data_IF_040808137960
#
_entry.id   IF_040808137960
#
_cell.length_a   1.000
_cell.length_b   1.000
_cell.length_c   1.000
_cell.angle_alpha   90.00
_cell.angle_beta   90.00
_cell.angle_gamma   90.00
#
_symmetry.space_group_name_H-M   'P 1'
#
loop_
_entity.id
_entity.type
_entity.pdbx_description
1 polymer ?
#
# COMPACT_ATOMS: atom_id res chain seq x y z
N UNK A 1 -19.72 -58.14 -106.41
CA UNK A 1 -18.48 -58.45 -105.56
C UNK A 1 -17.97 -57.33 -105.38
N UNK A 2 -17.56 -57.18 -104.23
CA UNK A 2 -17.44 -56.05 -103.26
C UNK A 2 -15.98 -55.02 -103.60
N UNK A 3 -16.01 -53.57 -103.78
CA UNK A 3 -15.28 -53.01 -103.81
C UNK A 3 -13.86 -52.76 -102.45
N UNK A 4 -13.16 -52.08 -102.82
CA UNK A 4 -11.75 -52.41 -101.99
C UNK A 4 -12.28 -51.68 -100.78
N UNK A 5 -11.55 -52.25 -99.75
CA UNK A 5 -11.93 -51.72 -98.29
C UNK A 5 -10.58 -50.99 -98.04
N UNK A 6 -10.76 -49.61 -97.93
CA UNK A 6 -9.65 -48.25 -97.50
C UNK A 6 -9.06 -48.36 -96.01
N UNK A 7 -8.33 -49.31 -95.60
CA UNK A 7 -7.22 -49.19 -94.35
C UNK A 7 -7.38 -47.76 -93.99
N UNK A 8 -7.90 -47.10 -93.08
CA UNK A 8 -7.20 -46.15 -92.05
C UNK A 8 -5.98 -46.25 -91.97
N UNK A 9 -5.10 -45.07 -91.82
CA UNK A 9 -3.77 -45.51 -91.08
C UNK A 9 -3.10 -44.90 -90.07
N UNK A 10 -2.62 -46.19 -89.03
CA UNK A 10 -2.27 -46.14 -87.84
C UNK A 10 -2.12 -44.75 -87.28
N UNK A 11 -2.81 -44.77 -86.15
CA UNK A 11 -2.66 -43.92 -85.58
C UNK A 11 -1.12 -44.27 -84.29
N UNK A 12 -0.06 -43.08 -84.62
CA UNK A 12 1.03 -42.95 -83.91
C UNK A 12 0.87 -42.54 -82.34
N UNK A 13 0.89 -43.54 -81.34
CA UNK A 13 0.92 -42.73 -79.74
C UNK A 13 2.09 -42.34 -79.65
N UNK A 14 2.31 -41.10 -79.62
CA UNK A 14 3.36 -39.97 -79.25
C UNK A 14 3.56 -40.27 -77.48
N UNK A 15 4.98 -40.52 -76.79
CA UNK A 15 4.98 -40.89 -75.21
C UNK A 15 4.51 -39.63 -74.89
N UNK A 16 4.40 -39.27 -73.64
CA UNK A 16 4.01 -38.65 -72.78
C UNK A 16 5.37 -37.60 -72.71
N UNK A 17 4.98 -36.05 -72.60
CA UNK A 17 6.01 -35.51 -72.27
C UNK A 17 6.98 -35.01 -71.36
N UNK A 18 7.87 -35.44 -71.18
CA UNK A 18 8.32 -35.54 -69.18
C UNK A 18 8.67 -33.76 -69.77
N UNK A 19 8.36 -33.11 -68.44
CA UNK A 19 8.96 -31.41 -68.35
C UNK A 19 10.24 -31.57 -67.07
N UNK A 20 10.92 -31.16 -67.91
CA UNK A 20 12.10 -31.37 -67.17
C UNK A 20 11.63 -30.40 -65.20
N UNK A 21 12.31 -30.49 -64.45
CA UNK A 21 11.59 -29.66 -62.84
C UNK A 21 11.93 -28.74 -63.42
N UNK A 22 11.39 -27.58 -63.30
CA UNK A 22 11.79 -25.90 -63.04
C UNK A 22 12.84 -25.57 -61.68
N UNK A 23 13.81 -25.74 -61.98
CA UNK A 23 14.57 -24.70 -60.73
C UNK A 23 14.47 -23.41 -60.44
N UNK A 24 13.43 -23.51 -59.75
CA UNK A 24 13.09 -22.07 -58.94
C UNK A 24 14.44 -21.43 -58.39
N UNK A 25 15.00 -20.46 -59.61
CA UNK A 25 16.47 -19.98 -58.65
C UNK A 25 15.20 -18.86 -57.39
N UNK A 26 15.70 -19.19 -56.39
CA UNK A 26 15.04 -18.08 -55.57
C UNK A 26 16.25 -16.81 -55.46
N UNK A 27 15.91 -15.72 -55.68
CA UNK A 27 16.60 -14.75 -56.27
C UNK A 27 17.45 -14.77 -53.86
N UNK A 28 18.61 -13.65 -54.41
CA UNK A 28 19.35 -14.08 -52.64
C UNK A 28 18.20 -12.89 -52.16
N UNK A 29 18.05 -13.31 -51.59
CA UNK A 29 17.39 -12.72 -49.96
C UNK A 29 17.96 -11.32 -49.87
N UNK A 30 17.40 -10.09 -50.69
CA UNK A 30 18.42 -8.59 -50.47
C UNK A 30 17.67 -8.09 -48.85
N UNK A 31 18.25 -8.59 -47.87
CA UNK A 31 18.01 -8.43 -46.43
C UNK A 31 17.90 -6.55 -46.61
N UNK A 32 16.43 -6.09 -46.99
CA UNK A 32 16.72 -4.94 -46.87
C UNK A 32 16.84 -4.11 -45.35
N UNK A 33 18.12 -3.04 -45.18
CA UNK A 33 18.03 -2.88 -43.90
C UNK A 33 16.81 -2.48 -43.36
N UNK A 34 16.31 -2.74 -42.29
CA UNK A 34 15.07 -2.22 -41.36
C UNK A 34 15.48 -0.95 -41.53
N UNK A 35 14.37 0.03 -41.81
CA UNK A 35 14.55 1.40 -41.73
C UNK A 35 14.38 1.68 -40.02
N UNK A 36 15.25 2.64 -40.13
CA UNK A 36 15.40 3.22 -38.76
C UNK A 36 14.21 3.70 -38.05
N UNK A 37 13.92 2.58 -36.81
CA UNK A 37 12.69 3.35 -36.12
C UNK A 37 12.63 4.54 -36.20
N UNK A 38 11.41 5.18 -36.49
CA UNK A 38 11.17 6.38 -36.60
C UNK A 38 10.33 7.31 -34.85
N UNK A 39 10.44 5.93 -33.89
CA UNK A 39 9.86 5.99 -32.97
C UNK A 39 10.97 6.75 -31.99
N UNK A 40 11.39 7.38 -30.74
CA UNK A 40 11.83 7.87 -30.05
C UNK A 40 12.73 6.44 -29.05
N UNK A 41 14.02 7.08 -29.06
CA UNK A 41 14.79 5.89 -27.87
C UNK A 41 14.67 6.06 -26.77
N UNK A 42 13.37 5.23 -26.27
CA UNK A 42 13.44 5.17 -24.36
C UNK A 42 14.25 4.82 -24.04
N UNK A 43 14.97 6.17 -23.45
CA UNK A 43 16.32 5.88 -22.16
C UNK A 43 16.40 5.24 -21.04
N UNK A 44 15.22 4.94 -20.70
CA UNK A 44 14.91 4.27 -19.42
C UNK A 44 15.07 2.78 -19.23
N UNK A 45 16.02 2.72 -18.23
CA UNK A 45 16.29 1.10 -17.97
C UNK A 45 15.54 0.47 -17.22
N UNK A 46 14.96 1.39 -16.11
CA UNK A 46 13.76 0.77 -15.08
C UNK A 46 12.56 0.42 -15.50
N UNK A 47 12.14 -0.61 -14.59
CA UNK A 47 10.79 -0.96 -14.92
C UNK A 47 9.42 0.59 -15.04
N UNK A 48 9.24 1.01 -14.23
CA UNK A 48 8.49 2.15 -14.15
C UNK A 48 8.52 3.07 -15.17
N UNK A 49 9.93 3.62 -14.89
CA UNK A 49 10.38 4.60 -16.09
C UNK A 49 9.93 4.13 -18.08
N UNK A 50 10.35 2.88 -17.85
CA UNK A 50 10.25 2.46 -19.08
C UNK A 50 8.48 2.41 -19.68
N UNK A 51 7.57 1.91 -19.12
CA UNK A 51 6.47 1.74 -18.80
C UNK A 51 5.46 3.71 -18.88
N UNK A 52 6.18 4.12 -18.24
CA UNK A 52 5.55 5.54 -18.48
C UNK A 52 6.21 6.30 -19.58
N UNK A 53 7.43 6.34 -20.17
CA UNK A 53 7.95 6.89 -21.71
C UNK A 53 7.65 6.24 -22.51
N UNK A 54 7.27 4.68 -22.45
CA UNK A 54 6.59 4.11 -23.48
C UNK A 54 4.78 4.69 -24.03
N UNK A 55 4.09 4.99 -22.56
CA UNK A 55 2.80 5.30 -22.50
C UNK A 55 2.91 6.78 -23.47
N UNK A 56 3.94 7.87 -22.58
CA UNK A 56 4.18 9.14 -23.05
C UNK A 56 4.71 8.76 -24.96
N UNK A 57 5.35 8.20 -25.61
CA UNK A 57 5.91 8.11 -26.63
C UNK A 57 4.93 7.55 -28.37
N UNK A 58 3.79 6.60 -27.41
CA UNK A 58 2.35 6.63 -28.05
C UNK A 58 1.89 7.50 -28.60
N UNK A 59 1.99 9.12 -27.94
CA UNK A 59 1.78 10.05 -28.43
C UNK A 59 0.80 10.47 -29.93
N UNK A 60 0.06 10.64 -30.11
CA UNK A 60 -0.25 10.55 -31.66
C UNK A 60 -1.37 11.92 -31.91
N UNK A 61 -1.84 12.77 -30.96
CA UNK A 61 -2.68 14.10 -30.53
C UNK A 61 -1.40 15.52 -30.80
N UNK A 62 -2.31 16.39 -30.57
CA UNK A 62 -1.56 17.58 -31.07
C UNK A 62 -1.79 18.72 -30.46
N UNK A 63 -1.58 18.50 -29.16
CA UNK A 63 -1.50 19.38 -27.55
C UNK A 63 -0.50 20.06 -27.58
N UNK A 64 -0.05 21.25 -27.45
CA UNK A 64 1.23 21.64 -27.33
C UNK A 64 2.29 21.37 -26.04
N UNK A 65 1.07 21.09 -25.11
CA UNK A 65 2.35 20.72 -23.91
C UNK A 65 2.59 19.72 -24.07
N UNK A 66 1.53 18.52 -24.20
CA UNK A 66 2.19 17.03 -24.43
C UNK A 66 2.95 16.83 -25.14
N UNK A 67 2.81 18.15 -26.59
CA UNK A 67 3.94 17.62 -27.37
C UNK A 67 5.34 18.08 -27.05
N UNK A 68 5.51 19.22 -25.91
CA UNK A 68 6.47 19.74 -26.00
C UNK A 68 7.12 18.76 -24.65
N UNK A 69 6.34 17.82 -23.72
CA UNK A 69 6.74 16.67 -22.76
C UNK A 69 7.49 15.51 -23.59
N UNK A 70 6.64 15.20 -24.72
CA UNK A 70 7.55 14.95 -25.70
C UNK A 70 8.72 14.32 -26.68
N UNK A 71 8.97 15.80 -26.80
CA UNK A 71 10.11 16.35 -27.37
C UNK A 71 10.61 16.27 -26.22
N UNK A 72 10.78 16.75 -25.18
CA UNK A 72 11.68 16.95 -24.04
C UNK A 72 12.03 15.21 -23.55
N UNK A 73 11.55 14.55 -23.64
CA UNK A 73 11.88 12.96 -23.29
C UNK A 73 12.41 12.90 -24.86
N UNK A 74 12.18 12.46 -25.58
CA UNK A 74 13.01 12.26 -26.92
C UNK A 74 13.97 12.55 -26.69
N UNK A 75 14.34 13.72 -26.33
CA UNK A 75 15.93 14.59 -26.35
C UNK A 75 16.71 13.99 -25.16
N UNK A 76 15.87 13.12 -23.80
CA UNK A 76 16.70 12.93 -22.79
C UNK A 76 18.57 12.19 -23.55
N UNK A 77 19.70 12.56 -22.94
CA UNK A 77 21.08 12.42 -23.22
C UNK A 77 21.28 10.95 -22.94
N UNK A 78 20.79 10.34 -22.09
CA UNK A 78 21.42 9.04 -21.00
C UNK A 78 20.31 8.73 -20.59
N UNK A 79 20.35 7.14 -20.09
CA UNK A 79 19.31 6.21 -19.16
C UNK A 79 19.19 7.34 -18.15
N UNK A 80 20.32 7.79 -17.43
CA UNK A 80 19.88 7.88 -16.35
C UNK A 80 19.11 9.30 -16.35
N UNK A 81 18.80 10.52 -16.98
CA UNK A 81 18.04 10.72 -17.48
C UNK A 81 16.97 10.46 -17.90
N UNK A 82 16.62 9.20 -18.48
CA UNK A 82 15.30 8.65 -18.92
C UNK A 82 14.73 7.90 -17.43
N UNK A 83 15.67 7.24 -16.73
CA UNK A 83 15.19 6.85 -15.45
C UNK A 83 14.45 8.05 -14.61
N UNK A 84 15.08 9.35 -14.19
CA UNK A 84 14.86 9.84 -13.57
C UNK A 84 13.25 10.83 -14.34
N UNK A 85 13.20 10.73 -15.77
CA UNK A 85 12.42 11.71 -16.41
C UNK A 85 10.88 10.39 -16.16
N UNK A 86 11.18 9.00 -16.01
CA UNK A 86 9.85 8.14 -15.87
C UNK A 86 9.82 8.43 -14.63
N UNK A 87 10.67 8.11 -13.79
CA UNK A 87 10.11 8.29 -12.49
C UNK A 87 9.41 9.21 -11.92
N UNK A 88 10.08 10.73 -12.34
CA UNK A 88 9.01 11.83 -12.01
C UNK A 88 7.40 11.67 -12.73
N UNK A 89 7.55 11.31 -13.71
CA UNK A 89 6.36 11.40 -14.62
C UNK A 89 5.53 9.94 -14.19
N UNK A 90 5.43 9.21 -13.33
CA UNK A 90 5.05 8.38 -12.77
C UNK A 90 3.89 8.47 -11.30
N UNK A 91 3.33 8.14 -11.20
CA UNK A 91 2.52 8.71 -9.60
C UNK A 91 2.92 7.60 -9.09
N UNK A 92 3.23 6.46 -9.03
CA UNK A 92 3.25 5.34 -8.39
C UNK A 92 3.94 5.49 -6.97
N UNK A 93 5.54 6.07 -7.00
CA UNK A 93 6.08 6.44 -6.00
C UNK A 93 4.91 6.65 -4.94
N UNK A 94 4.85 8.12 -5.49
CA UNK A 94 4.26 8.86 -4.37
C UNK A 94 2.80 8.60 -3.87
N UNK A 95 1.66 7.85 -5.07
CA UNK A 95 0.39 7.21 -4.62
C UNK A 95 1.42 6.03 -3.11
N UNK A 96 1.98 5.25 -3.46
CA UNK A 96 2.58 3.66 -2.94
C UNK A 96 3.26 4.47 -1.40
N UNK A 97 3.62 5.61 -1.76
CA UNK A 97 4.04 6.06 -0.20
C UNK A 97 3.19 6.62 0.48
N UNK A 98 2.19 7.52 -0.10
CA UNK A 98 0.88 7.88 0.34
C UNK A 98 0.20 6.54 1.43
N UNK A 99 -0.20 5.85 0.48
CA UNK A 99 -1.03 4.67 0.73
C UNK A 99 -0.55 3.81 1.59
N UNK A 100 0.51 3.46 1.90
CA UNK A 100 1.47 3.31 2.77
C UNK A 100 1.52 3.86 4.07
N UNK A 101 2.11 4.89 4.44
CA UNK A 101 2.08 5.91 5.47
C UNK A 101 0.68 5.96 6.04
N UNK A 102 -0.41 6.48 4.95
CA UNK A 102 -2.30 6.31 5.47
C UNK A 102 -2.33 5.01 6.63
N UNK A 103 -1.88 3.97 5.88
CA UNK A 103 -1.94 2.36 6.50
C UNK A 103 -1.57 2.21 7.90
N UNK A 104 -0.27 2.93 7.56
CA UNK A 104 0.29 2.67 9.08
C UNK A 104 -0.24 3.45 10.20
N UNK A 105 -0.81 4.74 9.57
CA UNK A 105 -1.52 5.62 10.54
C UNK A 105 -2.65 5.06 11.10
N UNK A 106 -3.11 4.41 10.18
CA UNK A 106 -4.30 3.30 10.56
C UNK A 106 -4.14 1.90 11.57
N UNK A 107 -2.87 1.43 11.37
CA UNK A 107 -2.18 0.49 12.40
C UNK A 107 -2.27 0.99 13.93
N UNK A 108 -2.01 2.33 13.56
CA UNK A 108 -1.71 2.82 15.14
C UNK A 108 -2.76 2.94 15.72
N UNK A 109 -3.69 3.39 15.23
CA UNK A 109 -5.38 3.55 15.76
C UNK A 109 -5.49 2.18 16.42
N UNK A 110 -5.35 0.80 15.65
CA UNK A 110 -5.58 -0.26 16.41
C UNK A 110 -4.52 -1.10 17.53
N UNK A 111 -3.49 -0.28 17.32
CA UNK A 111 -2.29 -0.31 18.72
C UNK A 111 -2.37 0.33 19.73
N UNK A 112 -3.18 1.35 19.56
CA UNK A 112 -3.59 2.41 20.69
C UNK A 112 -5.02 2.15 21.71
N UNK A 113 -6.14 1.41 20.28
CA UNK A 113 -6.95 0.23 20.69
C UNK A 113 -6.48 -0.88 22.04
N UNK A 114 -5.65 -1.74 21.03
CA UNK A 114 -5.28 -2.93 21.94
C UNK A 114 -4.91 -2.33 23.19
N UNK A 115 -3.72 -1.50 22.84
CA UNK A 115 -3.12 -0.93 24.68
C UNK A 115 -3.74 -0.52 25.84
N UNK A 116 -5.52 0.60 25.08
CA UNK A 116 -6.46 0.46 25.96
C UNK A 116 -6.79 -0.72 26.55
N UNK A 117 -7.66 -1.94 25.31
CA UNK A 117 -8.07 -2.79 26.22
C UNK A 117 -7.20 -3.73 27.25
N UNK A 118 -5.61 -3.52 26.87
CA UNK A 118 -4.95 -4.09 27.81
C UNK A 118 -4.50 -3.70 29.19
N UNK A 119 -4.85 -2.05 29.31
CA UNK A 119 -4.49 -1.52 30.32
C UNK A 119 -6.01 -2.05 31.15
N UNK A 120 -7.18 -2.34 30.22
CA UNK A 120 -8.78 -2.19 31.29
C UNK A 120 -8.24 -3.71 31.87
N UNK A 121 -7.90 -4.59 31.32
CA UNK A 121 -7.79 -5.97 31.60
C UNK A 121 -6.27 -5.97 33.08
N UNK A 122 -5.63 -5.28 33.31
CA UNK A 122 -4.38 -5.31 33.82
C UNK A 122 -5.19 -4.42 35.38
N UNK A 123 -5.99 -3.74 35.25
CA UNK A 123 -6.76 -2.93 35.58
C UNK A 123 -7.28 -3.99 36.14
N UNK A 124 -8.37 -4.63 36.16
CA UNK A 124 -9.22 -5.55 36.48
C UNK A 124 -8.38 -6.46 36.91
N UNK A 125 -7.31 -6.87 36.52
CA UNK A 125 -6.37 -8.37 37.55
C UNK A 125 -5.82 -7.64 38.21
N UNK A 126 -5.56 -6.42 38.80
CA UNK A 126 -4.53 -5.97 39.73
C UNK A 126 -5.58 -5.18 40.97
N UNK A 127 -6.97 -4.86 40.62
CA UNK A 127 -8.19 -4.63 41.81
C UNK A 127 -8.78 -5.79 42.71
N UNK A 128 -8.53 -6.90 42.29
CA UNK A 128 -9.41 -8.12 42.91
C UNK A 128 -10.70 -8.51 42.06
N UNK A 129 -11.17 -7.71 41.26
CA UNK A 129 -12.48 -7.87 41.03
C UNK A 129 -13.37 -6.78 41.10
N UNK A 130 -12.71 -5.51 41.98
CA UNK A 130 -13.51 -4.43 42.41
C UNK A 130 -13.14 -3.54 41.70
N UNK A 131 -12.67 -3.29 40.51
CA UNK A 131 -13.01 -2.26 39.95
C UNK A 131 -14.44 -1.95 38.93
N UNK A 132 -15.27 -2.11 40.40
CA UNK A 132 -16.81 -1.19 39.82
C UNK A 132 -16.40 0.14 39.82
N UNK A 133 -16.57 0.94 38.14
CA UNK A 133 -16.54 2.14 38.00
C UNK A 133 -17.71 2.41 39.35
N UNK A 134 -17.59 3.13 40.63
CA UNK A 134 -18.80 3.25 41.57
C UNK A 134 -18.73 4.88 41.43
N UNK A 135 -19.23 5.53 40.70
CA UNK A 135 -20.50 6.60 40.43
C UNK A 135 -21.44 5.91 41.63
N UNK A 136 -21.65 6.69 42.52
CA UNK A 136 -22.60 6.14 43.98
C UNK A 136 -23.71 5.62 43.58
N UNK A 137 -24.05 5.23 42.64
CA UNK A 137 -25.63 4.78 42.23
C UNK A 137 -25.01 3.56 40.99
N UNK A 138 -24.92 2.27 41.76
CA UNK A 138 -25.03 1.68 40.63
C UNK A 138 -23.45 1.19 39.72
N UNK A 139 -22.66 0.12 39.52
CA UNK A 139 -21.36 0.19 38.55
C UNK A 139 -21.63 0.47 37.44
N UNK A 140 -21.04 1.48 37.48
CA UNK A 140 -21.58 2.13 35.80
C UNK A 140 -20.17 1.80 34.99
N UNK A 141 -20.44 0.63 34.80
CA UNK A 141 -19.35 -0.12 33.48
C UNK A 141 -18.75 0.53 32.50
N UNK A 142 -19.14 1.78 32.26
CA UNK A 142 -18.79 2.34 30.90
C UNK A 142 -17.87 3.29 31.01
N UNK A 143 -16.85 4.03 30.29
CA UNK A 143 -15.70 4.98 30.42
C UNK A 143 -15.94 5.50 29.44
N UNK A 144 -14.91 6.81 29.05
CA UNK A 144 -14.53 7.62 28.65
C UNK A 144 -12.80 7.62 28.53
N UNK A 145 -12.62 7.61 27.20
CA UNK A 145 -11.04 7.94 26.88
C UNK A 145 -10.81 8.68 25.47
N UNK A 146 -9.34 8.98 25.76
CA UNK A 146 -8.63 9.31 24.85
C UNK A 146 -7.29 9.62 24.43
N UNK A 147 -6.73 9.83 23.45
CA UNK A 147 -5.53 9.69 23.43
C UNK A 147 -4.71 10.34 22.49
N UNK A 148 -3.74 10.54 22.32
CA UNK A 148 -2.48 11.34 20.61
C UNK A 148 -1.65 10.45 20.79
N UNK A 149 -1.36 10.54 19.34
CA UNK A 149 -0.13 9.94 19.03
C UNK A 149 0.31 10.49 17.65
N UNK A 150 1.60 10.47 17.65
CA UNK A 150 2.43 10.62 16.75
C UNK A 150 3.75 9.52 16.53
N UNK A 151 4.13 9.64 14.84
CA UNK A 151 5.23 8.92 14.58
C UNK A 151 5.82 9.19 13.35
N UNK A 152 7.05 8.45 12.92
CA UNK A 152 8.00 9.09 11.40
C UNK A 152 7.79 7.30 11.01
N UNK A 153 7.69 7.47 9.56
CA UNK A 153 8.17 6.50 8.95
C UNK A 153 9.27 6.47 7.70
N UNK A 154 9.95 5.18 7.50
CA UNK A 154 11.18 5.62 6.56
C UNK A 154 11.00 4.63 5.97
N UNK A 155 11.38 4.52 4.15
CA UNK A 155 11.20 3.92 3.15
C UNK A 155 12.41 3.89 2.32
N UNK A 156 13.44 3.22 2.56
CA UNK A 156 14.68 3.51 1.89
C UNK A 156 14.39 3.12 0.31
N UNK A 157 15.35 3.53 -0.53
CA UNK A 157 14.76 3.52 -1.95
C UNK A 157 15.46 2.16 -2.28
N UNK A 158 14.64 1.35 -3.40
CA UNK A 158 14.61 -0.02 -3.52
C UNK A 158 14.48 -0.59 -4.69
N UNK A 159 15.01 -1.43 -5.66
CA UNK A 159 14.57 -1.55 -7.20
C UNK A 159 14.11 -0.65 -7.99
N UNK A 160 14.68 0.53 -7.80
CA UNK A 160 14.48 1.86 -8.47
C UNK A 160 13.00 2.63 -8.14
N UNK A 161 12.27 2.05 -7.40
CA UNK A 161 11.36 2.90 -6.64
C UNK A 161 11.97 4.00 -5.64
N UNK A 162 11.16 4.84 -5.96
CA UNK A 162 11.71 6.27 -4.85
C UNK A 162 11.37 5.99 -3.37
N UNK A 163 12.35 6.08 -2.57
CA UNK A 163 12.16 6.29 -0.79
C UNK A 163 11.34 7.41 -0.53
N UNK A 164 10.55 7.40 0.77
CA UNK A 164 10.40 8.16 1.11
C UNK A 164 10.08 8.27 2.91
N UNK A 165 10.12 9.46 2.96
CA UNK A 165 9.42 9.97 4.25
C UNK A 165 8.86 10.27 5.11
N UNK A 166 7.57 10.08 6.08
CA UNK A 166 6.88 10.24 6.45
C UNK A 166 6.70 10.60 7.99
N UNK A 167 5.48 11.51 8.34
CA UNK A 167 5.91 11.83 9.61
C UNK A 167 3.87 11.85 9.56
N UNK A 168 3.50 11.39 10.60
CA UNK A 168 1.94 11.39 11.02
C UNK A 168 1.60 11.75 12.67
N UNK A 169 0.30 12.11 12.79
CA UNK A 169 0.24 12.60 14.04
C UNK A 169 -1.60 12.46 14.01
N UNK A 170 -2.13 11.93 15.23
CA UNK A 170 -3.65 11.63 15.21
C UNK A 170 -4.15 12.01 16.61
N UNK A 171 -5.14 11.92 17.00
CA UNK A 171 -6.03 11.39 17.93
C UNK A 171 -7.38 11.37 17.70
N UNK A 172 -7.54 9.99 19.14
CA UNK A 172 -8.38 9.22 19.23
C UNK A 172 -9.36 9.29 20.24
N UNK A 173 -11.07 9.45 20.32
CA UNK A 173 -11.59 9.70 21.83
C UNK A 173 -12.85 8.33 21.23
N UNK A 174 -12.66 7.37 22.17
CA UNK A 174 -13.29 6.20 22.53
C UNK A 174 -14.40 6.70 23.86
N UNK A 175 -15.02 5.30 23.85
CA UNK A 175 -16.03 5.44 24.89
C UNK A 175 -16.50 3.17 24.94
N UNK A 176 -16.32 2.96 25.93
CA UNK A 176 -16.47 1.54 26.01
C UNK A 176 -17.16 0.82 27.41
N UNK A 177 -17.71 0.25 27.44
CA UNK A 177 -18.52 -0.39 29.10
C UNK A 177 -18.25 -1.96 28.87
N UNK A 178 -18.30 -2.39 30.14
CA UNK A 178 -18.97 -4.16 30.01
C UNK A 178 -20.75 -4.19 29.62
N UNK A 179 -20.55 -5.09 28.94
CA UNK A 179 -21.69 -6.04 28.11
C UNK A 179 -21.67 -7.23 29.14
N UNK A 180 -21.48 -7.65 29.80
CA UNK A 180 -21.25 -8.64 30.60
C UNK A 180 -19.88 -8.97 31.41
N UNK A 181 -19.65 -9.90 32.40
CA UNK A 181 -18.65 -10.70 32.96
C UNK A 181 -17.47 -10.74 32.42
N UNK A 182 -17.95 -11.16 31.18
CA UNK A 182 -16.77 -11.61 30.62
C UNK A 182 -16.48 -10.63 28.74
N UNK A 183 -17.29 -9.61 28.88
CA UNK A 183 -17.44 -8.62 27.25
C UNK A 183 -17.32 -7.82 27.86
N UNK A 184 -16.58 -6.74 27.65
CA UNK A 184 -16.39 -5.10 26.77
C UNK A 184 -16.29 -4.92 25.97
N UNK A 185 -17.05 -3.87 25.17
CA UNK A 185 -17.31 -3.54 23.97
C UNK A 185 -17.18 -2.03 23.84
N UNK A 186 -17.08 -1.15 23.19
CA UNK A 186 -16.62 0.29 22.53
C UNK A 186 -16.90 0.60 21.31
N UNK A 187 -16.73 1.64 21.25
CA UNK A 187 -16.45 2.65 20.12
C UNK A 187 -15.67 3.32 20.18
N UNK A 188 -14.74 4.35 19.01
CA UNK A 188 -13.76 5.39 19.26
C UNK A 188 -14.17 5.80 17.69
N UNK A 189 -13.37 7.32 17.70
CA UNK A 189 -13.62 7.99 16.55
C UNK A 189 -12.35 8.66 16.60
N UNK A 190 -11.53 8.80 15.51
CA UNK A 190 -10.21 9.06 15.32
C UNK A 190 -9.83 9.92 14.01
N UNK A 191 -8.79 10.48 14.04
CA UNK A 191 -8.81 11.55 12.93
C UNK A 191 -7.02 11.67 13.00
N UNK A 192 -6.39 11.20 12.27
CA UNK A 192 -4.79 11.56 11.56
C UNK A 192 -5.07 12.48 10.45
N UNK A 193 -3.56 13.02 10.34
CA UNK A 193 -2.69 13.30 9.44
C UNK A 193 -1.52 12.95 9.18
N UNK A 194 -1.21 12.74 8.28
CA UNK A 194 -0.19 12.09 7.55
C UNK A 194 0.10 12.92 6.59
N UNK A 195 1.80 13.19 6.22
CA UNK A 195 2.41 13.75 5.52
C UNK A 195 4.01 13.09 4.92
N UNK A 196 3.95 12.79 3.35
CA UNK A 196 4.60 12.01 2.53
C UNK A 196 5.38 13.15 2.30
N UNK A 197 6.94 13.05 2.31
CA UNK A 197 7.68 13.29 0.80
C UNK A 197 8.51 12.45 0.23
N UNK A 198 8.66 12.40 -1.10
CA UNK A 198 9.57 11.62 -1.79
C UNK A 198 11.08 12.01 -1.83
N UNK A 199 11.42 10.88 -1.70
CA UNK A 199 13.65 11.15 -1.76
C UNK A 199 13.49 10.86 -3.31
N UNK A 200 14.93 10.63 -3.77
CA UNK A 200 15.32 10.16 -4.67
C UNK A 200 15.23 10.94 -6.13
N UNK A 201 15.15 9.89 -6.84
CA UNK A 201 14.38 10.72 -8.27
C UNK A 201 13.21 11.64 -8.05
N UNK A 202 12.29 11.55 -7.22
CA UNK A 202 10.84 11.67 -7.24
C UNK A 202 11.16 13.18 -5.86
N UNK A 203 12.24 13.89 -5.59
CA UNK A 203 12.78 15.20 -4.48
C UNK A 203 11.72 16.10 -5.08
N UNK A 204 10.90 16.48 -4.25
CA UNK A 204 9.97 17.47 -4.18
C UNK A 204 8.50 17.47 -4.66
N UNK A 205 8.14 15.71 -4.95
CA UNK A 205 6.94 15.33 -4.88
C UNK A 205 6.36 15.33 -3.25
N UNK A 206 5.04 15.27 -2.93
CA UNK A 206 4.75 15.19 -1.61
C UNK A 206 3.17 14.65 -1.61
N UNK A 207 3.00 14.06 -0.77
CA UNK A 207 1.56 13.45 -0.54
C UNK A 207 0.88 14.19 1.07
N UNK A 208 -0.16 14.85 1.54
CA UNK A 208 -0.98 14.72 2.47
C UNK A 208 -2.03 14.11 2.25
N UNK A 209 -2.15 13.29 3.83
CA UNK A 209 -3.62 12.47 3.76
C UNK A 209 -4.17 12.62 5.00
N UNK A 210 -5.56 13.06 5.33
CA UNK A 210 -6.12 12.96 6.66
C UNK A 210 -7.28 11.78 6.23
N UNK A 211 -7.27 11.76 7.32
CA UNK A 211 -8.12 10.56 7.79
C UNK A 211 -9.32 10.49 9.19
N UNK A 212 -10.65 10.30 8.48
CA UNK A 212 -11.34 10.16 9.38
C UNK A 212 -11.56 8.88 9.63
N UNK A 213 -11.51 8.22 11.23
CA UNK A 213 -11.78 6.59 11.28
C UNK A 213 -13.17 6.54 12.16
N UNK A 214 -13.97 5.38 11.75
CA UNK A 214 -14.99 5.28 13.14
C UNK A 214 -14.97 3.46 13.28
N UNK A 215 -14.41 3.34 14.40
CA UNK A 215 -13.78 1.61 14.67
C UNK A 215 -15.16 1.41 15.93
N UNK A 216 -15.24 0.50 15.71
CA UNK A 216 -15.78 -0.86 17.14
C UNK A 216 -15.14 -1.87 17.67
N UNK A 217 -14.90 -2.24 18.64
CA UNK A 217 -13.71 -2.78 19.62
C UNK A 217 -14.85 -3.80 20.52
N UNK A 218 -14.46 -4.95 20.72
CA UNK A 218 -14.40 -6.12 21.75
C UNK A 218 -13.19 -6.51 22.08
N UNK A 219 -13.69 -6.76 23.69
CA UNK A 219 -12.27 -7.64 24.45
C UNK A 219 -13.44 -8.76 24.99
N UNK A 220 -13.37 -10.29 24.95
CA UNK A 220 -13.72 -11.11 25.51
C UNK A 220 -12.20 -11.64 26.72
N UNK A 221 -12.69 -11.92 28.26
CA UNK A 221 -11.92 -12.64 28.68
C UNK A 221 -12.62 -14.22 29.26
N UNK A 222 -11.96 -15.10 28.90
CA UNK A 222 -11.89 -16.79 29.12
C UNK A 222 -10.78 -16.86 29.24
N UNK A 223 -11.04 -17.22 31.19
CA UNK A 223 -9.94 -17.54 31.88
C UNK A 223 -8.99 -19.26 31.44
N UNK A 224 -7.46 -18.73 31.20
CA UNK A 224 -7.08 -17.39 31.16
C UNK A 224 -6.93 -16.41 30.01
N UNK A 225 -7.26 -17.13 28.85
CA UNK A 225 -7.11 -16.32 27.87
C UNK A 225 -8.03 -14.81 27.28
N UNK A 226 -7.40 -14.59 26.49
CA UNK A 226 -8.53 -13.28 25.98
C UNK A 226 -9.02 -13.15 24.13
N UNK A 227 -9.76 -12.40 23.77
CA UNK A 227 -9.72 -12.55 22.75
C UNK A 227 -10.43 -10.65 22.48
N UNK A 228 -9.52 -9.85 21.60
CA UNK A 228 -9.58 -8.69 21.33
C UNK A 228 -10.05 -8.77 20.12
N UNK A 229 -10.86 -7.88 19.50
CA UNK A 229 -11.51 -7.61 17.86
C UNK A 229 -11.72 -6.41 17.87
N UNK A 230 -11.44 -6.44 16.47
CA UNK A 230 -11.80 -4.91 16.31
C UNK A 230 -11.91 -4.44 14.68
N UNK A 231 -12.92 -3.71 14.37
CA UNK A 231 -13.68 -3.57 13.08
C UNK A 231 -13.32 -1.65 12.55
N UNK A 232 -13.04 -1.34 11.74
CA UNK A 232 -13.02 0.49 11.47
C UNK A 232 -13.56 0.42 9.79
N UNK A 233 -14.08 1.41 9.64
CA UNK A 233 -13.95 2.49 8.31
C UNK A 233 -13.52 3.97 8.10
N UNK A 234 -12.62 4.12 7.52
CA UNK A 234 -11.76 5.00 7.43
C UNK A 234 -11.93 5.55 6.33
N UNK A 235 -12.05 6.88 6.31
CA UNK A 235 -12.21 8.18 4.82
C UNK A 235 -10.81 8.44 4.68
N UNK A 236 -10.23 8.70 3.97
CA UNK A 236 -9.35 9.09 3.96
C UNK A 236 -9.06 10.19 2.91
N UNK A 237 -8.66 11.38 2.74
CA UNK A 237 -8.39 12.56 1.53
C UNK A 237 -6.80 12.92 1.16
N UNK A 238 -6.94 12.72 0.12
CA UNK A 238 -5.65 12.67 -0.43
C UNK A 238 -4.89 13.88 -1.46
N UNK A 239 -4.25 14.61 -0.96
CA UNK A 239 -3.88 15.57 -1.52
C UNK A 239 -2.35 15.47 -1.84
N UNK A 240 -2.24 15.21 -3.32
CA UNK A 240 -1.10 14.77 -3.78
C UNK A 240 -0.23 16.35 -4.56
N UNK A 241 0.81 15.79 -4.62
CA UNK A 241 1.64 17.24 -5.51
C UNK A 241 2.93 16.45 -6.42
N UNK A 242 2.91 16.34 -7.43
CA UNK A 242 4.31 15.52 -8.33
C UNK A 242 5.07 16.53 -9.01
N UNK A 243 6.20 16.75 -8.46
CA UNK A 243 7.06 17.54 -8.91
C UNK A 243 8.10 16.89 -10.10
N UNK A 244 7.59 17.67 -11.35
CA UNK A 244 8.86 17.16 -12.44
C UNK A 244 9.36 17.67 -13.07
N UNK A 245 10.86 17.78 -13.20
CA UNK A 245 12.02 18.41 -13.41
C UNK A 245 13.25 17.64 -14.27
N UNK A 246 13.15 17.67 -15.36
CA UNK A 246 13.79 17.19 -15.66
C UNK A 246 14.88 17.97 -17.33
N UNK A 247 16.10 17.73 -17.97
CA UNK A 247 16.50 18.03 -18.83
C UNK A 247 15.69 18.58 -20.46
N UNK A 248 15.00 19.65 -20.05
CA UNK A 248 14.05 20.15 -21.55
C UNK A 248 12.62 20.27 -20.69
N UNK A 249 12.54 20.15 -19.42
CA UNK A 249 10.90 19.99 -19.45
C UNK A 249 10.32 20.17 -17.82
N UNK A 250 9.60 20.93 -17.03
CA UNK A 250 9.43 21.38 -16.08
C UNK A 250 8.08 21.52 -15.35
N UNK A 251 7.30 21.28 -15.15
CA UNK A 251 6.22 21.02 -14.07
C UNK A 251 5.42 20.38 -13.20
N UNK A 252 4.58 20.89 -12.19
CA UNK A 252 3.81 20.27 -11.45
C UNK A 252 2.50 19.82 -11.64
N UNK A 253 2.48 18.42 -11.32
CA UNK A 253 0.96 18.03 -11.54
C UNK A 253 0.49 18.00 -9.67
N UNK A 254 -0.98 18.12 -9.80
CA UNK A 254 -1.45 18.34 -8.32
C UNK A 254 -2.64 17.38 -8.51
N UNK A 255 -2.87 16.50 -7.86
CA UNK A 255 -4.50 15.41 -7.40
C UNK A 255 -4.90 15.64 -6.08
N UNK A 256 -6.41 15.50 -6.38
CA UNK A 256 -6.90 15.38 -4.86
C UNK A 256 -7.87 14.40 -5.51
N UNK A 257 -8.08 13.55 -4.14
CA UNK A 257 -8.91 12.00 -4.24
C UNK A 257 -9.18 11.31 -3.09
N UNK A 258 -10.26 10.70 -2.86
CA UNK A 258 -10.64 10.27 -1.77
C UNK A 258 -10.35 9.07 -1.67
N UNK A 259 -10.70 8.08 -0.88
CA UNK A 259 -9.83 6.72 -0.11
C UNK A 259 -10.95 6.07 1.03
N UNK A 260 -11.97 5.18 0.77
CA UNK A 260 -12.06 4.01 1.99
C UNK A 260 -11.59 3.04 2.25
N UNK A 261 -11.02 3.07 3.95
CA UNK A 261 -10.20 2.12 4.14
C UNK A 261 -11.26 0.88 4.85
N UNK A 262 -11.55 0.00 5.27
CA UNK A 262 -11.93 -1.15 5.94
C UNK A 262 -11.04 -1.69 6.35
N UNK A 263 -10.98 -1.96 7.72
CA UNK A 263 -9.70 -2.87 8.17
C UNK A 263 -10.36 -3.62 9.89
N UNK A 264 -10.14 -5.06 9.84
CA UNK A 264 -10.32 -6.01 10.79
C UNK A 264 -9.30 -6.47 11.00
N UNK A 265 -9.50 -6.50 13.00
CA UNK A 265 -8.28 -7.35 13.40
C UNK A 265 -8.95 -8.07 14.53
N UNK A 266 -8.29 -9.25 14.91
CA UNK A 266 -8.76 -10.09 16.03
C UNK A 266 -7.26 -10.63 16.89
N UNK A 267 -7.22 -10.35 17.73
CA UNK A 267 -5.91 -10.59 18.63
C UNK A 267 -6.34 -11.36 19.67
N UNK A 268 -5.34 -12.61 19.84
CA UNK A 268 -5.89 -13.39 20.88
C UNK A 268 -4.44 -13.48 22.11
N UNK A 269 -4.43 -13.46 23.37
CA UNK A 269 -3.84 -13.66 24.30
C UNK A 269 -4.00 -14.41 25.01
N UNK A 270 -2.83 -15.28 26.06
CA UNK A 270 -2.78 -16.12 26.80
C UNK A 270 -1.72 -16.06 27.60
N UNK A 271 -2.24 -15.32 29.00
CA UNK A 271 -1.29 -14.00 30.14
C UNK A 271 -0.47 -16.10 31.09
N UNK A 272 0.24 -16.06 30.96
CA UNK A 272 0.79 -16.87 31.89
C UNK A 272 1.61 -16.22 33.20
N UNK A 273 1.12 -16.31 34.54
CA UNK A 273 1.85 -15.92 35.43
C UNK A 273 3.17 -16.65 35.64
N UNK A 274 4.11 -15.74 35.58
CA UNK A 274 5.65 -16.30 36.45
C UNK A 274 5.38 -15.69 37.73
N UNK A 275 7.26 -16.05 38.20
CA UNK A 275 7.09 -15.44 39.43
C UNK A 275 7.29 -13.72 39.88
N UNK A 276 7.57 -12.92 41.23
CA UNK A 276 7.58 -11.82 41.37
C UNK A 276 6.70 -11.11 40.29
N UNK A 277 5.26 -10.62 40.54
CA UNK A 277 4.56 -10.69 39.67
C UNK A 277 5.17 -10.28 38.09
N UNK A 278 5.12 -10.95 37.31
CA UNK A 278 5.45 -11.34 35.76
C UNK A 278 4.90 -11.54 35.41
N UNK A 279 3.81 -11.86 34.23
CA UNK A 279 2.99 -12.12 33.33
C UNK A 279 3.85 -12.14 32.12
N UNK A 280 3.66 -13.93 31.27
CA UNK A 280 4.02 -13.54 29.95
C UNK A 280 3.29 -14.15 28.91
N UNK A 281 2.88 -13.07 28.29
CA UNK A 281 1.59 -13.63 27.57
C UNK A 281 1.85 -13.59 26.18
N UNK A 282 1.93 -14.66 25.58
CA UNK A 282 2.31 -15.48 24.48
C UNK A 282 1.23 -15.08 23.03
N UNK A 283 0.88 -14.27 22.59
CA UNK A 283 0.24 -13.61 21.16
C UNK A 283 0.12 -13.89 20.14
N UNK A 284 -1.27 -13.98 19.42
CA UNK A 284 -1.44 -14.57 18.06
C UNK A 284 -2.30 -13.45 17.29
N UNK A 285 -2.49 -12.78 16.42
CA UNK A 285 -3.41 -11.77 15.55
C UNK A 285 -2.90 -12.28 14.47
N UNK A 286 -4.27 -11.52 13.98
CA UNK A 286 -5.30 -11.50 12.29
C UNK A 286 -5.32 -10.36 11.79
N UNK A 287 -4.86 -9.58 10.90
CA UNK A 287 -5.18 -8.47 10.70
C UNK A 287 -5.51 -8.36 9.10
N UNK A 288 -6.65 -7.78 8.60
CA UNK A 288 -7.28 -7.66 7.26
C UNK A 288 -7.61 -6.66 6.80
N UNK A 289 -7.20 -5.95 5.92
CA UNK A 289 -7.73 -4.64 5.32
C UNK A 289 -7.71 -4.56 4.01
N UNK A 290 -8.79 -3.46 3.46
CA UNK A 290 -8.93 -3.18 2.79
C UNK A 290 -9.03 -1.95 2.25
N UNK A 291 -8.29 -1.61 1.44
CA UNK A 291 -8.22 -0.01 0.51
C UNK A 291 -8.63 0.39 -0.63
N UNK A 292 -9.79 0.93 -1.05
CA UNK A 292 -10.69 1.86 -2.06
C UNK A 292 -9.80 3.12 -2.75
N UNK A 293 -9.35 3.42 -3.43
CA UNK A 293 -8.73 4.85 -3.78
C UNK A 293 -9.93 4.77 -5.17
N UNK A 294 -10.13 6.00 -5.15
CA UNK A 294 -10.92 6.29 -6.19
C UNK A 294 -10.27 7.36 -7.40
N UNK A 295 -10.20 7.21 -8.86
CA UNK A 295 -10.11 7.39 -9.69
C UNK A 295 -10.23 8.78 -9.51
N UNK A 296 -8.70 9.60 -10.06
CA UNK A 296 -8.52 11.12 -9.93
C UNK A 296 -7.65 11.64 -11.30
N UNK A 297 -8.06 12.65 -11.66
CA UNK A 297 -7.34 13.69 -13.18
C UNK A 297 -6.48 14.59 -12.26
N UNK A 298 -5.24 14.99 -12.42
CA UNK A 298 -4.30 15.76 -11.85
C UNK A 298 -4.54 16.81 -12.68
N UNK A 299 -4.36 17.71 -11.82
CA UNK A 299 -4.12 19.27 -12.67
C UNK A 299 -2.84 20.51 -12.85
N UNK A 300 -2.84 20.95 -13.64
CA UNK A 300 -1.48 21.53 -13.90
C UNK A 300 -0.55 20.64 -14.64
N UNK A 301 1.00 20.49 -14.56
CA UNK A 301 1.83 19.55 -14.77
C UNK A 301 2.23 19.72 -16.36
N UNK A 302 2.08 20.87 -16.69
CA UNK A 302 2.29 21.29 -18.35
C UNK A 302 2.30 20.39 -19.14
N UNK A 303 1.09 19.83 -19.36
CA UNK A 303 1.22 18.38 -20.23
C UNK A 303 1.21 17.02 -19.55
N UNK A 304 2.03 17.37 -18.17
CA UNK A 304 2.23 15.83 -17.83
C UNK A 304 1.23 15.11 -16.98
N UNK A 305 -0.04 16.27 -16.77
CA UNK A 305 -1.13 15.76 -15.85
C UNK A 305 -1.54 14.61 -16.06
N UNK A 306 -1.85 13.42 -15.45
CA UNK A 306 -2.43 12.31 -15.35
C UNK A 306 -3.88 12.15 -14.89
N UNK A 307 -4.31 11.31 -15.77
CA UNK A 307 -5.99 10.58 -15.51
C UNK A 307 -5.05 9.32 -14.59
N UNK A 308 -5.72 9.08 -13.45
CA UNK A 308 -5.01 7.75 -12.53
C UNK A 308 -6.32 7.23 -12.09
N UNK A 309 -6.42 5.64 -13.06
CA UNK A 309 -7.45 5.18 -12.55
C UNK A 309 -7.91 4.60 -11.02
N UNK A 310 -8.86 4.77 -10.11
CA UNK A 310 -9.11 3.78 -9.07
C UNK A 310 -8.40 2.49 -8.75
N UNK A 311 -7.62 2.35 -7.58
CA UNK A 311 -6.65 1.46 -7.03
C UNK A 311 -7.21 0.64 -5.87
N UNK A 312 -7.28 -0.38 -5.79
CA UNK A 312 -7.62 -1.11 -4.50
C UNK A 312 -6.59 -1.64 -3.75
N UNK A 313 -6.33 -1.72 -2.75
CA UNK A 313 -5.21 -2.28 -2.12
C UNK A 313 -5.63 -3.35 -0.94
N UNK A 314 -5.24 -4.49 -0.86
CA UNK A 314 -5.56 -5.63 0.00
C UNK A 314 -4.44 -6.03 1.00
N UNK A 315 -4.66 -6.06 2.12
CA UNK A 315 -3.38 -6.85 2.92
C UNK A 315 -3.90 -8.03 4.04
N UNK A 316 -3.45 -8.86 4.10
CA UNK A 316 -3.63 -9.82 5.27
C UNK A 316 -2.45 -10.12 6.16
N UNK A 317 -2.47 -9.83 7.73
CA UNK A 317 -0.97 -10.01 8.10
C UNK A 317 -1.65 -10.54 9.08
N UNK A 318 -0.90 -11.99 9.50
CA UNK A 318 -0.81 -12.32 11.36
C UNK A 318 0.39 -12.07 11.98
N UNK A 319 0.27 -11.67 13.31
CA UNK A 319 1.28 -11.39 14.36
C UNK A 319 1.48 -12.72 15.08
N UNK A 320 2.56 -12.88 15.22
CA UNK A 320 2.98 -13.84 16.05
C UNK A 320 3.64 -13.19 17.60
N UNK A 321 3.62 -12.94 18.82
CA UNK A 321 4.78 -12.74 19.40
C UNK A 321 4.44 -12.61 21.07
N UNK A 322 4.93 -12.70 21.73
CA UNK A 322 4.86 -12.50 23.31
C UNK A 322 5.07 -11.03 24.06
N UNK A 323 4.28 -10.76 24.78
CA UNK A 323 4.43 -9.61 25.95
C UNK A 323 4.82 -10.08 27.24
N UNK A 324 5.59 -9.24 28.10
CA UNK A 324 6.08 -9.49 29.10
C UNK A 324 5.48 -8.27 29.89
N UNK A 325 4.96 -8.57 31.09
CA UNK A 325 4.37 -7.39 31.87
C UNK A 325 5.24 -7.19 33.45
N UNK A 326 5.11 -6.33 33.89
CA UNK A 326 5.47 -6.66 35.84
C UNK A 326 5.17 -6.22 36.08
N UNK A 327 4.41 -5.99 37.39
CA UNK A 327 3.13 -5.37 38.66
C UNK A 327 4.78 -4.56 39.52
N UNK A 328 4.67 -3.16 39.86
CA UNK A 328 5.35 -2.91 40.37
C UNK A 328 4.51 -1.84 41.39
N UNK A 329 4.59 -2.29 43.06
CA UNK A 329 3.51 -0.95 44.01
C UNK A 329 4.62 -0.03 43.94
N UNK A 330 3.49 1.10 43.89
CA UNK A 330 4.49 2.53 44.45
C UNK A 330 3.58 3.31 45.40
N UNK A 331 3.91 4.01 45.99
CA UNK A 331 3.47 5.38 46.60
C UNK A 331 2.94 5.95 45.88
N UNK A 332 2.81 6.01 44.61
CA UNK A 332 2.12 6.85 43.50
C UNK A 332 0.95 6.09 42.98
N UNK A 333 0.95 4.50 43.24
CA UNK A 333 -0.08 3.75 42.05
C UNK A 333 0.54 2.91 42.12
N UNK A 334 -0.10 1.33 41.21
CA UNK A 334 0.81 0.19 40.69
C UNK A 334 1.67 0.75 39.06
N UNK A 335 2.67 0.50 38.98
CA UNK A 335 3.46 0.94 38.01
C UNK A 335 3.59 -0.01 37.23
N UNK A 336 3.48 -0.26 35.52
CA UNK A 336 3.54 -1.54 35.37
C UNK A 336 3.93 -1.34 33.74
N UNK A 337 5.42 -1.82 33.72
CA UNK A 337 6.55 -1.48 32.57
C UNK A 337 5.78 -2.89 31.84
N UNK A 338 6.00 -3.11 30.10
CA UNK A 338 5.47 -3.59 28.95
C UNK A 338 6.85 -3.60 27.97
N UNK A 339 7.13 -5.57 27.89
CA UNK A 339 7.80 -5.11 26.94
C UNK A 339 6.70 -6.42 25.98
N UNK A 340 7.16 -6.07 24.25
CA UNK A 340 6.07 -6.54 23.51
C UNK A 340 7.42 -7.14 22.31
N UNK A 341 6.91 -8.29 22.16
CA UNK A 341 7.92 -8.50 20.39
C UNK A 341 6.89 -9.64 19.82
N UNK A 342 6.69 -9.18 18.04
CA UNK A 342 6.55 -9.40 17.39
C UNK A 342 6.90 -9.72 16.20
N UNK A 343 6.77 -10.80 15.33
CA UNK A 343 6.45 -11.44 14.42
C UNK A 343 4.99 -11.32 13.29
N UNK A 344 5.90 -10.39 12.42
CA UNK A 344 4.67 -9.99 11.72
C UNK A 344 4.89 -10.61 10.31
N UNK A 345 3.96 -11.52 9.82
CA UNK A 345 3.85 -11.64 8.22
C UNK A 345 2.79 -11.59 7.34
N UNK A 346 3.15 -10.79 6.40
CA UNK A 346 2.53 -10.26 5.11
C UNK A 346 1.85 -11.53 4.16
N UNK A 347 0.72 -11.55 4.32
CA UNK A 347 0.25 -12.92 3.20
C UNK A 347 0.14 -12.46 1.92
N UNK A 348 -0.57 -11.12 1.52
CA UNK A 348 -0.82 -10.62 0.14
C UNK A 348 0.35 -9.60 0.06
N UNK A 349 1.19 -10.71 -1.01
CA UNK A 349 2.19 -10.11 -2.23
C UNK A 349 2.31 -9.55 -2.85
N UNK A 350 0.89 -8.79 -3.24
CA UNK A 350 0.58 -7.63 -4.38
C UNK A 350 1.31 -6.64 -4.58
N UNK A 351 1.96 -6.05 -5.69
CA UNK A 351 2.68 -5.22 -5.57
C UNK A 351 2.14 -3.81 -6.02
N UNK A 352 1.84 -3.02 -5.22
CA UNK A 352 1.47 -2.16 -5.57
C UNK A 352 1.27 -1.37 -6.91
N UNK A 353 -0.07 -1.17 -7.83
CA UNK A 353 0.50 -1.14 -9.40
C UNK A 353 -0.59 0.10 -9.59
N UNK A 354 -0.02 1.29 -10.19
CA UNK A 354 -0.85 2.13 -10.97
C UNK A 354 -0.96 2.49 -12.47
N UNK A 355 -2.40 2.33 -12.77
CA UNK A 355 -2.39 2.78 -14.27
C UNK A 355 -2.91 4.02 -14.69
N UNK A 356 -2.58 4.35 -15.30
CA UNK A 356 -2.59 5.85 -15.67
C UNK A 356 -2.55 6.27 -17.32
N UNK A 357 -3.06 7.85 -17.59
CA UNK A 357 -3.09 8.47 -19.02
C UNK A 357 -3.01 9.25 -18.92
N UNK A 358 -2.16 10.38 -19.92
CA UNK A 358 -1.47 11.54 -20.05
C UNK A 358 -3.16 12.23 -20.17
N UNK A 359 -3.51 13.03 -19.20
CA UNK A 359 -5.37 13.70 -18.89
C UNK A 359 -5.50 14.41 -19.90
N UNK A 360 -4.47 14.88 -20.92
CA UNK A 360 -5.07 15.84 -22.20
C UNK A 360 -5.42 14.48 -23.41
N UNK A 361 -4.86 13.48 -23.58
CA UNK A 361 -5.13 12.63 -24.37
C UNK A 361 -6.20 11.42 -24.28
N UNK A 362 -7.12 12.44 -24.64
CA UNK A 362 -8.85 11.40 -24.46
C UNK A 362 -9.01 9.84 -25.68
N UNK A 363 -7.86 9.72 -26.29
CA UNK A 363 -7.64 8.17 -27.03
C UNK A 363 -7.78 7.34 -26.49
N UNK A 364 -6.99 7.39 -24.99
CA UNK A 364 -6.11 6.34 -24.43
C UNK A 364 -4.98 6.10 -24.61
N UNK A 365 -4.38 6.19 -25.93
CA UNK A 365 -2.98 5.77 -26.80
C UNK A 365 -1.89 6.08 -25.84
N UNK A 366 -2.00 6.70 -24.90
CA UNK A 366 -0.98 7.11 -23.98
C UNK A 366 -1.08 6.67 -22.57
N UNK A 367 -1.82 5.04 -22.66
CA UNK A 367 -1.77 4.54 -20.92
C UNK A 367 -0.85 3.78 -20.79
N UNK A 368 -0.42 3.61 -19.46
CA UNK A 368 0.82 2.70 -19.54
C UNK A 368 0.45 2.25 -17.74
N UNK A 369 1.03 1.29 -16.98
CA UNK A 369 0.91 1.26 -15.70
C UNK A 369 2.94 0.77 -15.20
N UNK A 370 2.38 1.23 -14.31
CA UNK A 370 4.00 1.80 -13.22
C UNK A 370 3.77 0.52 -12.08
N UNK A 371 4.79 0.22 -11.82
CA UNK A 371 4.82 -0.40 -10.76
C UNK A 371 5.33 0.24 -9.47
N UNK A 372 4.77 0.26 -8.56
CA UNK A 372 4.80 0.71 -7.11
C UNK A 372 5.28 0.32 -5.72
N UNK A 373 5.49 0.03 -4.85
CA UNK A 373 6.50 -0.75 -3.89
C UNK A 373 5.67 -1.59 -3.38
N UNK A 374 6.32 -2.77 -3.19
CA UNK A 374 5.94 -4.11 -2.93
C UNK A 374 6.33 -4.10 -1.27
N UNK A 375 4.92 -4.61 -0.62
CA UNK A 375 5.03 -4.57 0.92
C UNK A 375 6.35 -5.87 1.11
N UNK A 376 6.86 -5.34 1.99
CA UNK A 376 7.63 -6.47 3.27
C UNK A 376 7.02 -7.72 3.69
N UNK A 377 7.46 -8.98 3.15
CA UNK A 377 6.60 -10.19 3.70
C UNK A 377 6.82 -10.57 5.29
N UNK A 378 8.00 -9.92 5.59
CA UNK A 378 8.24 -10.34 7.07
C UNK A 378 8.76 -8.59 7.86
N UNK A 379 8.30 -8.52 9.23
CA UNK A 379 8.14 -7.37 9.58
C UNK A 379 8.30 -7.99 11.50
N UNK A 380 9.70 -7.06 11.94
CA UNK A 380 9.85 -7.81 13.49
C UNK A 380 9.35 -6.19 14.40
N UNK A 381 8.78 -6.29 15.10
CA UNK A 381 7.69 -5.06 16.18
C UNK A 381 8.14 -5.28 17.63
N UNK A 382 8.78 -4.52 18.06
CA UNK A 382 9.22 -4.17 19.34
C UNK A 382 8.52 -2.61 19.96
N UNK A 383 7.70 -3.45 21.08
CA UNK A 383 6.70 -2.18 21.61
C UNK A 383 7.20 -2.23 23.28
N UNK A 384 7.52 -1.01 23.57
CA UNK A 384 7.94 -0.91 25.22
C UNK A 384 6.81 -0.21 25.43
N UNK A 385 6.41 -0.18 26.61
CA UNK A 385 5.41 0.62 27.41
C UNK A 385 5.01 0.63 28.94
N UNK A 386 4.49 2.10 29.47
CA UNK A 386 4.11 1.49 31.01
C UNK A 386 3.12 2.42 31.08
N UNK A 387 2.48 1.56 32.28
CA UNK A 387 1.13 1.91 32.63
C UNK A 387 0.86 1.83 34.12
N UNK A 388 0.69 3.20 34.39
CA UNK A 388 0.35 4.05 36.07
C UNK A 388 -1.01 3.62 36.21
N UNK A 389 -1.40 2.84 37.18
CA UNK A 389 -2.74 2.71 37.51
C UNK A 389 -2.65 3.56 39.22
N UNK A 390 -3.30 4.42 38.82
CA UNK A 390 -3.58 5.16 40.05
C UNK A 390 -5.06 5.44 40.46
N UNK A 391 -5.36 4.90 42.32
CA UNK A 391 -6.85 4.64 42.68
C UNK A 391 -7.67 5.08 41.38
N UNK A 392 -8.86 4.54 41.73
CA UNK A 392 -10.21 3.99 41.26
C UNK A 392 -10.82 5.05 39.89
N UNK A 393 -9.95 5.87 39.75
CA UNK A 393 -10.33 6.72 38.12
C UNK A 393 -9.40 7.16 36.80
N UNK A 394 -8.05 6.99 37.36
CA UNK A 394 -7.41 7.41 36.39
C UNK A 394 -6.05 6.46 36.30
N UNK A 395 -6.13 5.98 34.76
CA UNK A 395 -4.99 5.06 34.53
C UNK A 395 -3.61 6.33 33.52
N UNK A 396 -2.73 6.26 33.41
CA UNK A 396 -1.91 6.67 32.46
C UNK A 396 -0.87 5.97 31.73
N UNK A 397 -1.21 5.73 30.63
CA UNK A 397 -0.02 4.55 29.89
C UNK A 397 0.15 5.27 28.42
N UNK A 398 2.26 5.62 28.62
CA UNK A 398 2.97 5.58 27.31
C UNK A 398 3.28 4.62 26.54
N UNK A 399 3.38 4.83 25.62
CA UNK A 399 4.02 3.40 24.65
C UNK A 399 4.88 3.94 23.45
N UNK A 400 6.03 3.36 22.93
CA UNK A 400 6.76 3.39 21.97
C UNK A 400 6.66 2.24 21.46
N UNK A 401 7.22 2.21 19.68
CA UNK A 401 6.74 0.86 18.92
C UNK A 401 7.42 1.14 18.17
N UNK A 402 8.73 0.46 17.98
CA UNK A 402 9.48 0.37 16.74
C UNK A 402 9.45 -1.08 15.65
N UNK A 403 8.84 -1.00 14.59
CA UNK A 403 8.63 -1.47 13.08
C UNK A 403 9.95 -1.62 12.38
N UNK A 404 10.56 -3.18 12.57
CA UNK A 404 11.69 -2.94 11.14
C UNK A 404 11.32 -3.98 10.32
N UNK A 405 11.32 -3.38 9.11
CA UNK A 405 11.53 -4.56 7.77
C UNK A 405 12.63 -4.83 7.22
N UNK A 406 12.72 -6.19 7.00
CA UNK A 406 13.89 -6.46 5.57
C UNK A 406 13.44 -6.97 5.00
N UNK A 407 13.78 -6.25 3.19
CA UNK A 407 12.91 -6.43 1.68
C UNK A 407 14.12 -6.26 0.89
#
# INVERSE_FOLDING_TARGET
VTPPEVTPPIVAVTPPEVTPPVVVVTPPVVSTPEAPSIAPINQSTTLGGATTLAGLFNYNGYDARLMNLFNAAAALPSSAAGNKAGAQLSPAATASAATQASTASTVQVLNVTAAHLDGLRTAQNNTGGSSGIATGEGASNSGLWGQAFGGTSRLSESNNIAGYHSHYGGMLIGADGAVNDSWQAGGLFSYTQTTVNSDGDNTGSSADVKSYGLFGYASYQGQPWYLDLSLGAVQQQYDTRREINFPGFSGVANGNHDGMQYIASALAGYPIELANHTVLTPIAGLTYSSLDEDSFTESGGNGAALHVDSTSTHSLKSDLGTRLERSFATTYGNVVPSAQLIWRHEYQDTRLQSVSNFAVDTSGATSFSSPGAKPVDDTGVLALGVTLLRSNTLSLSAKYTLEAESG
#
